data_IF_127015113753
#
_entry.id   IF_127015113753
#
_cell.length_a   1.000
_cell.length_b   1.000
_cell.length_c   1.000
_cell.angle_alpha   90.00
_cell.angle_beta   90.00
_cell.angle_gamma   90.00
#
_symmetry.space_group_name_H-M   'P 1'
#
loop_
_entity.id
_entity.type
_entity.pdbx_description
1 polymer ?
#
# COMPACT_ATOMS: atom_id res chain seq x y z
N UNK A 1 -41.60 -24.08 7.04
CA UNK A 1 -41.00 -23.69 7.98
C UNK A 1 -41.07 -22.68 6.70
N UNK A 2 -42.20 -21.10 7.84
CA UNK A 2 -42.67 -19.98 6.72
C UNK A 2 -41.56 -19.09 6.78
N UNK A 3 -40.89 -18.85 5.94
CA UNK A 3 -39.57 -17.94 5.81
C UNK A 3 -40.38 -16.90 4.79
N UNK A 4 -41.82 -16.93 5.43
CA UNK A 4 -42.67 -15.71 4.78
C UNK A 4 -43.02 -14.40 5.51
N UNK A 5 -42.55 -14.25 6.67
CA UNK A 5 -42.93 -13.04 7.50
C UNK A 5 -41.38 -12.51 7.72
N UNK A 6 -41.08 -11.72 7.13
CA UNK A 6 -39.39 -11.11 7.46
C UNK A 6 -40.11 -9.61 7.38
N UNK A 7 -40.35 -8.87 8.01
CA UNK A 7 -41.21 -7.58 8.04
C UNK A 7 -40.53 -6.94 7.13
N UNK A 8 -41.18 -5.95 6.30
CA UNK A 8 -40.77 -4.77 4.83
C UNK A 8 -39.43 -4.10 5.45
N UNK A 9 -39.31 -3.46 7.15
CA UNK A 9 -38.29 -2.92 7.78
C UNK A 9 -37.23 -3.70 7.86
N UNK A 10 -36.87 -5.08 8.42
CA UNK A 10 -36.42 -5.82 8.80
C UNK A 10 -35.11 -6.44 7.20
N UNK A 11 -36.29 -6.90 5.76
CA UNK A 11 -35.14 -7.00 4.67
C UNK A 11 -34.85 -5.42 4.55
N UNK A 12 -35.49 -4.41 4.44
CA UNK A 12 -34.59 -2.86 4.32
C UNK A 12 -33.39 -3.04 5.37
N UNK A 13 -33.54 -3.45 6.48
CA UNK A 13 -32.22 -3.12 7.34
C UNK A 13 -30.97 -3.87 7.09
N UNK A 14 -31.61 -5.32 6.29
CA UNK A 14 -30.45 -6.40 5.85
C UNK A 14 -29.24 -5.59 4.50
N UNK A 15 -30.66 -5.23 3.64
CA UNK A 15 -30.48 -4.65 2.51
C UNK A 15 -29.41 -3.49 2.71
N UNK A 16 -29.80 -2.29 3.59
CA UNK A 16 -28.69 -1.67 3.58
C UNK A 16 -27.14 -1.88 4.24
N UNK A 17 -27.43 -2.87 5.30
CA UNK A 17 -26.34 -3.63 6.21
C UNK A 17 -25.42 -3.89 5.15
N UNK A 18 -25.83 -5.11 4.19
CA UNK A 18 -25.12 -5.94 3.03
C UNK A 18 -24.86 -4.76 2.47
N UNK A 19 -25.56 -3.68 1.67
CA UNK A 19 -24.56 -2.85 1.05
C UNK A 19 -23.46 -1.99 1.42
N UNK A 20 -23.46 -1.35 2.78
CA UNK A 20 -22.12 -0.93 3.19
C UNK A 20 -21.87 -1.61 3.04
N UNK A 21 -21.08 -3.45 3.48
CA UNK A 21 -20.42 -4.24 3.32
C UNK A 21 -19.78 -4.31 1.79
N UNK A 22 -20.86 -4.38 1.08
CA UNK A 22 -19.79 -4.31 -0.29
C UNK A 22 -19.43 -2.73 -0.48
N UNK A 23 -19.84 -1.91 -0.31
CA UNK A 23 -19.14 -0.67 -0.65
C UNK A 23 -17.85 -0.73 0.13
N UNK A 24 -17.95 -0.70 1.54
CA UNK A 24 -16.55 -1.79 2.38
C UNK A 24 -15.58 -2.16 1.53
N UNK A 25 -15.72 -3.36 1.18
CA UNK A 25 -15.19 -4.66 0.59
C UNK A 25 -15.25 -3.76 -0.86
N UNK A 26 -15.29 -3.19 -1.55
CA UNK A 26 -14.99 -2.46 -3.14
C UNK A 26 -13.88 -0.67 -2.65
N UNK A 27 -14.47 -0.56 -1.82
CA UNK A 27 -13.32 0.50 -1.18
C UNK A 27 -11.74 0.10 -0.84
N UNK A 28 -11.76 -1.15 -0.22
CA UNK A 28 -10.25 -1.70 0.16
C UNK A 28 -9.47 -2.27 -0.92
N UNK A 29 -10.55 -3.04 -1.72
CA UNK A 29 -10.10 -3.30 -3.36
C UNK A 29 -9.39 -2.16 -4.28
N UNK A 30 -10.28 -1.09 -4.10
CA UNK A 30 -9.65 0.13 -5.28
C UNK A 30 -8.26 0.24 -4.34
N UNK A 31 -8.31 0.25 -3.26
CA UNK A 31 -7.17 1.11 -2.70
C UNK A 31 -5.96 0.22 -2.71
N UNK A 32 -6.38 -0.73 -2.36
CA UNK A 32 -5.26 -1.48 -2.71
C UNK A 32 -4.82 -2.51 -4.15
N UNK A 33 -5.89 -2.05 -5.47
CA UNK A 33 -5.49 -1.79 -6.37
C UNK A 33 -4.72 -0.77 -6.88
N UNK A 34 -4.80 0.41 -6.93
CA UNK A 34 -4.36 1.33 -6.69
C UNK A 34 -3.24 1.63 -6.15
N UNK A 35 -2.89 1.22 -4.88
CA UNK A 35 -1.51 0.77 -4.25
C UNK A 35 -0.32 0.38 -5.06
N UNK A 36 -0.72 -1.13 -5.65
CA UNK A 36 -0.32 -1.77 -6.12
C UNK A 36 0.39 -1.60 -7.83
N UNK A 37 -0.96 -0.38 -8.38
CA UNK A 37 -0.65 -0.05 -9.32
C UNK A 37 0.52 1.61 -9.65
N UNK A 38 0.46 2.05 -7.99
CA UNK A 38 1.75 2.93 -7.66
C UNK A 38 3.17 2.31 -7.57
N UNK A 39 2.74 1.69 -7.10
CA UNK A 39 4.13 0.66 -6.46
C UNK A 39 4.81 0.02 -8.38
N UNK A 40 3.81 -0.37 -8.90
CA UNK A 40 4.40 -1.56 -10.20
C UNK A 40 4.73 0.10 -11.77
N UNK A 41 4.18 1.42 -11.17
CA UNK A 41 4.91 2.55 -12.21
C UNK A 41 5.71 3.34 -11.69
N UNK A 42 6.09 3.17 -9.84
CA UNK A 42 7.16 3.81 -9.80
C UNK A 42 8.39 2.77 -10.01
N UNK A 43 8.02 1.40 -9.84
CA UNK A 43 9.38 0.47 -9.60
C UNK A 43 9.77 0.51 -11.45
N UNK A 44 9.03 1.10 -12.16
CA UNK A 44 10.47 1.49 -13.30
C UNK A 44 11.33 2.25 -13.34
N UNK A 45 11.62 2.75 -12.72
CA UNK A 45 12.72 4.23 -12.37
C UNK A 45 13.18 3.54 -11.44
N UNK A 46 13.03 2.30 -10.76
CA UNK A 46 13.68 1.64 -9.57
C UNK A 46 14.84 1.40 -9.99
N UNK A 47 16.30 1.60 -9.17
CA UNK A 47 17.53 1.26 -9.54
C UNK A 47 17.94 -0.34 -9.84
N UNK A 48 18.28 -1.20 -10.62
CA UNK A 48 18.61 -2.74 -10.75
C UNK A 48 20.04 -2.69 -10.37
N UNK A 49 19.57 -4.49 -9.17
CA UNK A 49 21.07 -4.52 -9.20
C UNK A 49 21.21 -5.75 -8.66
N UNK A 50 22.15 -6.29 -8.32
CA UNK A 50 22.45 -8.22 -8.63
C UNK A 50 22.41 -8.43 -7.21
N UNK A 51 21.61 -9.47 -7.05
CA UNK A 51 21.38 -9.54 -5.82
C UNK A 51 21.56 -11.63 -5.60
N UNK A 52 22.16 -12.24 -4.17
CA UNK A 52 22.03 -13.65 -3.99
C UNK A 52 20.97 -14.05 -3.48
N UNK A 53 20.54 -14.92 -4.02
CA UNK A 53 19.01 -16.07 -3.52
C UNK A 53 19.63 -16.44 -2.46
N UNK A 54 18.99 -16.49 -1.16
CA UNK A 54 19.52 -17.38 -0.12
C UNK A 54 18.66 -17.97 0.04
N UNK A 55 17.70 -18.54 -0.05
CA UNK A 55 16.86 -19.73 0.21
C UNK A 55 15.24 -19.54 -0.81
N UNK A 56 15.10 -20.34 -1.35
CA UNK A 56 13.77 -20.64 -1.82
C UNK A 56 12.88 -21.76 -1.02
N UNK A 57 11.60 -21.66 -0.90
CA UNK A 57 10.52 -22.62 -0.22
C UNK A 57 9.28 -21.84 -0.70
N UNK A 58 8.84 -23.22 -0.47
CA UNK A 58 7.32 -23.38 -0.82
C UNK A 58 6.52 -23.44 0.74
N UNK A 59 5.43 -22.13 1.09
CA UNK A 59 5.32 -22.27 2.42
C UNK A 59 4.08 -22.82 2.32
N UNK A 60 2.90 -23.64 2.85
CA UNK A 60 2.08 -24.15 2.86
C UNK A 60 1.17 -23.16 4.13
N UNK A 61 0.25 -22.79 3.20
CA UNK A 61 -1.03 -21.22 4.12
C UNK A 61 -2.41 -21.99 4.21
N UNK A 62 -2.82 -22.32 5.26
CA UNK A 62 -4.43 -22.78 5.17
C UNK A 62 -5.24 -21.19 4.90
N UNK A 63 -6.61 -22.00 4.01
CA UNK A 63 -7.16 -21.54 3.70
C UNK A 63 -8.79 -21.61 4.26
N UNK A 64 -9.76 -21.03 3.52
CA UNK A 64 -11.17 -21.34 3.95
C UNK A 64 -11.23 -22.90 3.85
N UNK A 65 -12.33 -23.57 4.59
CA UNK A 65 -12.63 -24.69 4.53
C UNK A 65 -11.22 -25.94 4.43
N UNK A 66 -10.64 -25.66 5.53
CA UNK A 66 -9.20 -26.64 5.02
C UNK A 66 -8.80 -27.07 3.95
N UNK A 67 -8.68 -26.06 2.80
CA UNK A 67 -7.56 -26.01 1.62
C UNK A 67 -6.95 -25.33 1.87
N UNK A 68 -5.38 -26.01 1.77
CA UNK A 68 -4.42 -25.59 1.63
C UNK A 68 -3.94 -25.13 0.77
N UNK A 69 -3.42 -23.64 0.37
CA UNK A 69 -2.61 -23.12 -0.49
C UNK A 69 -1.21 -23.23 -0.33
N UNK A 70 -0.52 -22.78 -1.37
CA UNK A 70 0.87 -22.99 -1.75
C UNK A 70 1.48 -21.95 -1.74
N UNK A 71 2.60 -20.92 -1.24
CA UNK A 71 2.83 -19.84 -1.54
C UNK A 71 4.44 -20.16 -1.51
N UNK A 72 4.55 -19.42 -2.69
CA UNK A 72 6.49 -19.61 -3.17
C UNK A 72 6.64 -18.39 -2.03
N UNK A 73 8.04 -18.23 -1.70
CA UNK A 73 8.64 -17.79 -1.02
C UNK A 73 10.32 -17.77 -1.48
N UNK A 74 10.72 -16.39 -1.86
CA UNK A 74 12.22 -16.72 -1.97
C UNK A 74 13.07 -15.41 -1.68
N UNK A 75 13.93 -15.68 -0.99
CA UNK A 75 14.72 -14.75 -0.01
C UNK A 75 15.90 -14.35 -0.28
N UNK A 76 16.30 -13.21 -0.82
CA UNK A 76 17.71 -13.02 -1.36
C UNK A 76 18.52 -11.66 -0.68
N UNK A 77 19.69 -11.37 -0.98
CA UNK A 77 20.26 -10.28 -0.30
C UNK A 77 20.86 -9.36 -1.41
N UNK A 78 20.85 -8.20 -1.45
CA UNK A 78 21.56 -7.23 -2.12
C UNK A 78 21.86 -5.97 -1.65
N UNK A 79 23.61 -5.57 -2.14
CA UNK A 79 24.02 -4.51 -1.77
C UNK A 79 23.27 -3.01 -2.39
N UNK A 80 23.16 -2.12 -1.26
CA UNK A 80 22.95 -0.85 -1.25
C UNK A 80 23.97 -0.14 -0.77
N UNK A 81 23.92 0.99 -1.30
CA UNK A 81 24.73 2.25 -0.29
C UNK A 81 24.71 2.28 1.37
N UNK A 82 23.96 2.02 1.81
CA UNK A 82 23.65 1.85 3.34
C UNK A 82 23.62 0.77 3.80
N UNK A 83 24.23 -0.47 3.20
CA UNK A 83 24.46 -1.69 3.04
C UNK A 83 23.51 -3.01 2.88
N UNK A 84 24.12 -3.96 3.38
CA UNK A 84 23.35 -5.10 2.92
C UNK A 84 21.93 -5.48 3.56
N UNK A 85 20.78 -5.10 2.67
CA UNK A 85 19.53 -5.29 2.72
C UNK A 85 18.66 -7.04 2.43
N UNK A 86 17.93 -7.26 2.67
CA UNK A 86 17.45 -9.04 2.35
C UNK A 86 15.78 -8.45 1.97
N UNK A 87 15.10 -9.08 0.69
CA UNK A 87 13.96 -8.74 0.34
C UNK A 87 13.44 -10.27 0.08
N UNK A 88 12.03 -10.25 -0.16
CA UNK A 88 11.50 -11.46 0.30
C UNK A 88 10.27 -11.93 -0.78
N UNK A 89 10.38 -10.53 -1.69
CA UNK A 89 8.98 -10.65 -2.75
C UNK A 89 9.34 -10.98 -3.95
N UNK A 90 8.97 -12.09 -4.68
CA UNK A 90 9.04 -12.44 -6.18
C UNK A 90 8.41 -10.75 -7.10
N UNK A 91 7.26 -10.31 -6.74
CA UNK A 91 6.29 -9.53 -7.19
C UNK A 91 5.62 -9.13 -6.56
N UNK A 92 4.86 -7.79 -6.95
CA UNK A 92 4.26 -6.74 -5.87
C UNK A 92 2.39 -7.52 -5.35
N UNK A 93 2.11 -8.45 -6.41
CA UNK A 93 1.30 -9.59 -6.19
C UNK A 93 1.99 -10.69 -6.02
N UNK A 94 1.70 -11.38 -4.83
CA UNK A 94 2.33 -12.71 -4.47
C UNK A 94 1.02 -13.63 -4.94
N UNK A 95 1.54 -14.62 -5.51
CA UNK A 95 0.65 -15.78 -6.18
C UNK A 95 0.34 -16.99 -5.27
N UNK A 96 -0.75 -17.44 -5.25
CA UNK A 96 -0.89 -18.76 -4.12
C UNK A 96 -1.33 -19.70 -4.93
N UNK A 97 -1.09 -20.84 -4.54
CA UNK A 97 -1.18 -22.23 -5.73
C UNK A 97 -2.05 -23.08 -5.14
N UNK A 98 -2.88 -23.55 -5.84
CA UNK A 98 -3.51 -25.17 -4.90
C UNK A 98 -3.04 -26.15 -5.26
N UNK A 99 -1.69 -25.77 -5.75
CA UNK A 99 -0.85 -27.67 -5.77
C UNK A 99 0.37 -27.17 -5.59
N UNK A 100 0.91 -27.90 -4.74
CA UNK A 100 2.37 -27.82 -3.95
C UNK A 100 3.44 -27.87 -5.18
N UNK A 101 3.23 -28.67 -6.45
CA UNK A 101 3.95 -28.75 -8.05
C UNK A 101 3.99 -27.37 -8.54
N UNK A 102 3.03 -26.83 -8.57
CA UNK A 102 2.51 -25.24 -9.59
C UNK A 102 3.34 -24.77 -8.61
N UNK A 103 3.70 -23.86 -7.18
CA UNK A 103 4.66 -23.02 -6.46
C UNK A 103 6.35 -24.01 -6.62
N UNK A 104 6.51 -24.89 -6.53
CA UNK A 104 7.80 -25.19 -6.72
C UNK A 104 8.24 -25.08 -8.34
N UNK A 105 7.58 -25.00 -9.10
CA UNK A 105 7.94 -25.04 -10.16
C UNK A 105 8.00 -23.23 -10.41
N UNK A 106 7.25 -22.39 -9.57
CA UNK A 106 8.26 -21.31 -9.73
C UNK A 106 8.97 -20.56 -8.61
N UNK A 107 9.34 -21.34 -7.61
CA UNK A 107 10.80 -21.49 -7.13
C UNK A 107 11.76 -22.12 -8.03
N UNK A 108 11.96 -23.01 -8.90
CA UNK A 108 12.68 -23.80 -9.16
C UNK A 108 13.62 -22.47 -10.19
N UNK A 109 12.65 -21.64 -10.71
CA UNK A 109 13.43 -20.69 -11.46
C UNK A 109 14.59 -19.77 -10.53
N UNK A 110 14.51 -19.66 -9.54
CA UNK A 110 15.63 -19.34 -8.21
C UNK A 110 16.32 -20.38 -7.42
N UNK A 111 16.96 -20.91 -7.55
CA UNK A 111 17.92 -21.59 -6.84
C UNK A 111 18.65 -21.06 -5.70
N UNK A 112 19.07 -21.55 -4.47
CA UNK A 112 19.77 -20.88 -3.50
C UNK A 112 20.85 -20.51 -4.11
N UNK A 113 21.92 -20.05 -3.88
CA UNK A 113 23.33 -19.51 -4.37
C UNK A 113 23.40 -18.69 -5.47
N UNK A 114 22.34 -18.56 -6.60
CA UNK A 114 22.13 -18.13 -7.96
C UNK A 114 22.42 -16.49 -7.35
N UNK A 115 22.75 -15.49 -8.13
CA UNK A 115 23.03 -14.23 -8.32
C UNK A 115 21.41 -13.67 -9.32
N UNK A 116 20.68 -13.10 -8.80
CA UNK A 116 20.12 -12.30 -10.08
C UNK A 116 19.65 -10.52 -9.70
N UNK A 117 18.74 -10.30 -11.05
CA UNK A 117 18.82 -8.75 -10.62
C UNK A 117 17.34 -8.74 -10.07
N UNK A 118 17.82 -8.11 -8.58
CA UNK A 118 16.34 -7.41 -8.10
C UNK A 118 16.47 -5.61 -8.47
N UNK A 119 14.82 -5.17 -8.28
CA UNK A 119 14.59 -3.67 -8.42
C UNK A 119 13.80 -3.72 -6.93
N UNK A 120 14.68 -2.05 -6.00
CA UNK A 120 14.70 -2.19 -5.30
C UNK A 120 14.21 -0.53 -5.45
N UNK A 121 12.73 -0.28 -4.28
CA UNK A 121 12.90 1.15 -3.92
C UNK A 121 14.09 2.39 -2.73
N UNK A 122 14.68 3.02 -3.67
CA UNK A 122 15.25 4.02 -2.90
C UNK A 122 15.30 4.77 -1.65
N UNK A 123 13.58 4.81 -1.73
CA UNK A 123 12.82 5.48 -1.12
C UNK A 123 12.54 4.69 0.45
N UNK A 124 12.45 3.54 0.31
CA UNK A 124 12.04 2.25 1.24
C UNK A 124 12.56 0.80 0.85
N UNK A 125 14.00 0.83 1.28
CA UNK A 125 15.04 -0.50 1.25
C UNK A 125 14.14 -1.86 1.42
N UNK A 126 13.25 -1.76 1.80
CA UNK A 126 12.35 -3.02 2.32
C UNK A 126 11.28 -3.44 1.30
N UNK A 127 11.06 -2.52 -0.05
CA UNK A 127 10.00 -2.81 -1.25
C UNK A 127 10.98 -3.12 -2.35
N UNK A 128 11.30 -4.51 -2.20
CA UNK A 128 11.81 -4.78 -3.29
C UNK A 128 11.48 -5.95 -4.36
N UNK A 129 11.40 -6.27 -5.68
CA UNK A 129 11.14 -6.99 -6.49
C UNK A 129 11.71 -7.91 -7.23
N UNK A 130 11.42 -9.08 -7.52
CA UNK A 130 12.76 -10.04 -8.82
C UNK A 130 12.10 -9.39 -9.35
N UNK A 131 10.83 -9.75 -9.91
CA UNK A 131 10.35 -9.54 -11.56
C UNK A 131 8.70 -8.19 -11.30
N UNK A 132 8.84 -7.47 -11.89
CA UNK A 132 8.11 -6.35 -12.55
C UNK A 132 6.55 -7.37 -12.53
N UNK A 133 5.87 -7.91 -12.09
CA UNK A 133 4.56 -8.33 -12.07
C UNK A 133 3.41 -8.02 -11.25
N UNK A 134 1.94 -7.67 -11.23
CA UNK A 134 1.23 -7.33 -10.92
C UNK A 134 0.59 -5.61 -11.60
N UNK A 135 0.82 -5.24 -12.07
CA UNK A 135 0.29 -3.55 -12.86
C UNK A 135 -1.12 -4.42 -13.17
N UNK A 136 -1.25 -5.51 -14.25
CA UNK A 136 -2.84 -5.72 -14.57
C UNK A 136 -3.86 -5.90 -13.51
N UNK A 137 -2.81 -6.89 -12.58
CA UNK A 137 -3.90 -7.45 -11.12
C UNK A 137 -4.14 -5.95 -10.31
N UNK A 138 -3.19 -5.05 -10.20
CA UNK A 138 -3.35 -4.14 -9.12
C UNK A 138 -5.11 -3.39 -10.32
N UNK A 139 -5.02 -3.06 -11.81
CA UNK A 139 -5.61 -2.78 -12.31
C UNK A 139 -6.97 -3.13 -12.26
N UNK A 140 -7.43 -4.49 -12.75
CA UNK A 140 -8.41 -5.16 -12.23
C UNK A 140 -8.97 -5.51 -10.92
N UNK A 141 -8.48 -4.92 -9.91
CA UNK A 141 -8.48 -4.95 -8.23
C UNK A 141 -9.24 -3.80 -8.20
N UNK A 142 -8.67 -2.76 -8.61
CA UNK A 142 -9.17 -1.25 -8.60
C UNK A 142 -10.35 -1.02 -9.68
N UNK A 143 -10.94 -1.67 -10.45
CA UNK A 143 -11.68 -1.67 -11.68
C UNK A 143 -12.82 -2.67 -10.66
N UNK A 144 -12.71 -3.86 -10.34
CA UNK A 144 -13.22 -4.72 -9.85
C UNK A 144 -14.11 -3.83 -8.25
N UNK A 145 -13.39 -3.07 -7.28
CA UNK A 145 -13.49 -1.96 -6.23
C UNK A 145 -14.91 -1.17 -6.67
N UNK A 146 -14.37 -0.18 -7.85
CA UNK A 146 -15.30 0.56 -8.91
C UNK A 146 -16.45 0.34 -9.00
N UNK A 147 -16.43 -1.46 -9.63
CA UNK A 147 -17.47 -1.36 -10.19
C UNK A 147 -18.28 -2.09 -8.89
N UNK A 148 -17.76 -2.68 -7.63
CA UNK A 148 -18.88 -2.96 -6.69
C UNK A 148 -19.65 -1.42 -6.06
N UNK A 149 -18.64 -0.76 -5.84
CA UNK A 149 -18.94 0.84 -5.32
C UNK A 149 -20.41 1.15 -6.01
N UNK A 150 -19.93 1.63 -7.73
CA UNK A 150 -20.86 1.82 -8.61
C UNK A 150 -22.27 1.24 -8.58
N UNK A 151 -21.96 -0.24 -8.60
CA UNK A 151 -23.39 -0.95 -8.53
C UNK A 151 -24.10 -1.19 -7.47
N UNK A 152 -23.22 -0.59 -6.55
CA UNK A 152 -24.32 -0.83 -4.77
C UNK A 152 -24.89 0.47 -5.20
N UNK A 153 -24.67 1.89 -5.31
CA UNK A 153 -25.54 2.82 -5.51
C UNK A 153 -26.52 3.10 -6.48
N UNK A 154 -26.26 1.99 -7.70
CA UNK A 154 -26.99 2.22 -8.88
C UNK A 154 -28.12 1.25 -7.95
N UNK A 155 -28.20 0.44 -7.49
CA UNK A 155 -28.83 -0.27 -7.34
C UNK A 155 -29.56 0.10 -6.02
N UNK A 156 -28.99 1.12 -5.20
CA UNK A 156 -30.18 1.45 -4.06
C UNK A 156 -30.84 2.97 -4.57
N UNK A 157 -30.37 3.23 -5.50
CA UNK A 157 -31.05 4.52 -6.11
C UNK A 157 -33.08 3.38 -6.97
N UNK A 158 -32.05 2.66 -7.92
CA UNK A 158 -33.31 1.86 -8.32
C UNK A 158 -34.45 1.50 -7.50
N UNK A 159 -33.40 0.93 -6.03
CA UNK A 159 -34.73 0.89 -5.03
C UNK A 159 -35.78 1.85 -4.14
N UNK A 160 -35.14 3.03 -4.77
CA UNK A 160 -35.61 4.56 -3.89
C UNK A 160 -34.79 4.67 -2.43
N UNK A 161 -33.76 4.26 -2.30
CA UNK A 161 -33.25 4.14 -0.98
C UNK A 161 -32.56 5.68 -0.95
N UNK A 162 -33.13 6.52 0.10
CA UNK A 162 -32.39 7.86 0.33
C UNK A 162 -30.90 7.41 0.68
N UNK A 163 -30.46 6.05 1.10
CA UNK A 163 -29.32 5.67 1.34
C UNK A 163 -27.99 5.85 0.53
N UNK A 164 -28.69 6.15 -1.12
CA UNK A 164 -27.88 6.42 -2.22
C UNK A 164 -27.17 7.42 -2.21
N UNK A 165 -27.94 8.91 -1.56
CA UNK A 165 -27.09 9.91 -1.25
C UNK A 165 -26.08 9.99 -0.25
N UNK A 166 -26.22 9.30 0.46
CA UNK A 166 -24.97 8.82 1.40
C UNK A 166 -24.11 8.24 0.91
N UNK A 167 -24.29 7.36 0.17
CA UNK A 167 -22.88 6.43 -0.23
C UNK A 167 -22.29 7.51 -1.26
N UNK A 168 -23.36 8.27 -2.16
CA UNK A 168 -22.00 9.10 -3.13
C UNK A 168 -21.56 10.61 -2.51
N UNK A 169 -21.97 10.68 -1.03
CA UNK A 169 -20.83 11.72 -0.30
C UNK A 169 -20.08 11.00 0.27
N UNK A 170 -20.25 9.72 0.55
CA UNK A 170 -18.87 8.94 1.16
C UNK A 170 -18.02 8.56 -0.02
N UNK A 171 -18.33 8.41 -0.81
CA UNK A 171 -17.52 8.11 -2.16
C UNK A 171 -16.71 8.98 -2.58
N UNK A 172 -17.35 10.13 -2.50
CA UNK A 172 -16.91 11.53 -2.96
C UNK A 172 -15.87 12.20 -1.57
N UNK A 173 -15.86 12.42 -0.14
CA UNK A 173 -15.20 12.57 0.79
C UNK A 173 -13.89 10.92 0.54
N UNK A 174 -13.87 9.64 -0.01
CA UNK A 174 -12.81 8.81 0.08
C UNK A 174 -12.06 9.14 -1.19
N UNK A 175 -12.81 9.56 -2.08
CA UNK A 175 -12.19 10.22 -3.45
C UNK A 175 -10.91 11.24 -2.70
N UNK A 176 -11.69 12.14 -2.45
CA UNK A 176 -10.77 13.37 -2.16
C UNK A 176 -9.83 12.77 -0.97
N UNK A 177 -9.95 12.32 -0.25
CA UNK A 177 -9.18 11.69 1.07
C UNK A 177 -8.44 10.40 0.33
N UNK A 178 -8.01 9.75 -0.71
CA UNK A 178 -7.08 9.35 -1.45
C UNK A 178 -6.31 10.15 -2.54
N UNK A 179 -6.94 11.16 -3.28
CA UNK A 179 -6.16 12.72 -3.96
C UNK A 179 -5.08 13.19 -2.77
N UNK A 180 -5.67 13.61 -1.72
CA UNK A 180 -4.85 14.16 -0.68
C UNK A 180 -3.71 13.22 -0.37
N UNK A 181 -3.58 11.85 0.06
CA UNK A 181 -2.76 11.24 0.25
C UNK A 181 -2.02 10.76 -0.99
N UNK A 182 -2.31 10.66 -1.89
CA UNK A 182 -1.55 10.97 -3.11
C UNK A 182 -0.55 11.93 -3.20
N UNK A 183 -1.14 12.86 -3.26
CA UNK A 183 0.02 14.26 -3.73
C UNK A 183 0.81 14.43 -2.41
N UNK A 184 0.47 13.83 -0.89
CA UNK A 184 1.46 13.73 0.14
C UNK A 184 2.63 12.62 -0.04
N UNK A 185 2.22 11.90 -0.39
CA UNK A 185 3.29 11.06 -1.38
C UNK A 185 4.12 11.13 -1.78
N UNK A 186 3.44 12.06 -3.42
CA UNK A 186 4.41 12.22 -4.27
C UNK A 186 5.57 13.48 -3.25
N UNK A 187 5.08 14.28 -2.82
CA UNK A 187 5.78 15.26 -2.52
C UNK A 187 7.17 14.58 -1.41
N UNK A 188 6.72 13.66 -0.76
CA UNK A 188 7.81 13.18 -0.10
C UNK A 188 8.97 12.42 -1.11
N UNK A 189 8.27 11.52 -2.08
CA UNK A 189 9.20 10.74 -2.88
C UNK A 189 10.20 11.90 -3.63
N UNK A 190 9.67 13.13 -4.17
CA UNK A 190 10.36 14.46 -5.01
C UNK A 190 11.25 14.47 -3.91
N UNK A 191 11.23 15.15 -2.56
CA UNK A 191 11.85 15.95 -1.49
C UNK A 191 12.45 15.17 -1.57
N UNK A 192 12.81 13.70 -1.28
CA UNK A 192 14.09 12.47 -1.55
C UNK A 192 15.16 12.83 -2.11
N UNK A 193 14.26 12.78 -4.00
CA UNK A 193 14.80 12.49 -4.93
C UNK A 193 15.50 13.97 -5.42
N UNK A 194 15.25 15.43 -4.59
CA UNK A 194 15.89 16.46 -5.10
C UNK A 194 17.27 17.08 -3.66
N UNK A 195 17.09 15.64 -2.69
CA UNK A 195 17.80 15.94 -1.63
C UNK A 195 17.53 16.81 -0.75
N UNK A 196 16.18 17.48 -0.69
CA UNK A 196 15.47 18.08 0.10
C UNK A 196 15.18 17.27 1.67
N UNK A 197 15.17 16.10 1.60
CA UNK A 197 14.54 15.57 2.15
C UNK A 197 15.42 13.90 2.63
N UNK A 198 16.45 13.99 3.72
CA UNK A 198 17.40 12.55 3.82
C UNK A 198 16.76 11.26 3.43
N UNK A 199 17.40 10.48 3.27
CA UNK A 199 17.59 9.32 2.96
C UNK A 199 16.91 8.48 4.56
N UNK A 200 16.13 7.49 4.43
CA UNK A 200 15.64 6.57 5.69
C UNK A 200 16.31 6.22 6.19
N UNK A 201 16.54 6.44 7.62
CA UNK A 201 17.88 6.34 8.70
C UNK A 201 19.12 7.24 8.50
N UNK A 202 19.19 7.85 7.35
CA UNK A 202 20.26 9.23 7.51
C UNK A 202 19.62 10.45 7.78
N UNK A 203 18.63 10.90 8.03
CA UNK A 203 18.00 11.90 8.95
C UNK A 203 18.68 12.54 10.54
N UNK A 204 18.89 13.75 10.36
CA UNK A 204 19.57 14.48 11.39
C UNK A 204 18.50 15.77 12.26
N UNK A 205 19.09 16.14 13.20
CA UNK A 205 18.08 17.26 13.56
C UNK A 205 18.44 18.52 12.82
N UNK A 206 19.60 18.84 12.37
CA UNK A 206 20.10 19.42 11.30
C UNK A 206 19.38 19.76 9.81
N UNK A 207 19.39 18.39 9.62
CA UNK A 207 17.77 18.26 8.17
C UNK A 207 16.47 18.54 8.87
N UNK A 208 16.35 18.50 9.71
CA UNK A 208 15.18 19.45 10.34
C UNK A 208 15.30 20.49 10.58
N UNK A 209 16.12 21.09 11.08
CA UNK A 209 16.10 22.95 11.45
C UNK A 209 16.34 23.25 9.65
N UNK A 210 17.05 22.84 8.19
CA UNK A 210 17.12 23.03 7.26
C UNK A 210 15.54 23.27 6.46
N UNK A 211 14.67 22.37 6.97
CA UNK A 211 13.83 22.13 6.32
C UNK A 211 12.83 22.98 6.85
N UNK A 212 13.04 23.69 8.00
CA UNK A 212 12.17 24.29 8.78
C UNK A 212 12.26 26.18 7.82
N UNK A 213 14.02 26.33 7.93
CA UNK A 213 14.53 27.18 7.08
C UNK A 213 14.01 27.32 5.81
N UNK A 214 13.53 26.29 4.82
CA UNK A 214 13.09 26.31 3.70
C UNK A 214 11.73 26.32 3.53
N UNK A 215 10.57 25.86 4.72
CA UNK A 215 9.31 26.37 4.63
C UNK A 215 8.47 25.26 4.80
N UNK A 216 9.23 24.32 4.66
CA UNK A 216 9.03 23.13 4.64
C UNK A 216 8.06 22.38 5.86
N UNK A 217 7.50 22.84 6.61
CA UNK A 217 7.63 22.99 7.78
C UNK A 217 6.52 21.57 8.25
N UNK A 218 6.21 20.72 6.97
CA UNK A 218 5.36 19.58 6.96
C UNK A 218 6.38 18.21 6.94
N UNK A 219 6.93 18.87 5.91
CA UNK A 219 8.29 17.50 5.77
C UNK A 219 9.20 17.73 6.84
N UNK A 220 9.59 18.93 7.69
CA UNK A 220 10.21 18.83 8.85
C UNK A 220 9.43 17.95 10.25
N UNK A 221 7.98 18.46 10.44
CA UNK A 221 7.30 17.60 11.13
C UNK A 221 7.37 15.96 11.14
N UNK A 222 7.25 15.71 9.87
CA UNK A 222 7.73 14.24 9.52
C UNK A 222 8.86 13.68 10.28
N UNK A 223 10.02 14.73 9.86
CA UNK A 223 11.58 14.18 10.01
C UNK A 223 11.53 13.83 11.49
N UNK A 224 11.25 15.09 12.28
CA UNK A 224 11.33 15.20 13.47
C UNK A 224 10.51 13.67 14.43
N UNK A 225 9.44 13.22 13.80
CA UNK A 225 8.60 12.05 14.03
C UNK A 225 9.59 11.12 14.28
N UNK A 226 9.95 10.86 12.45
CA UNK A 226 10.55 9.43 12.28
C UNK A 226 12.16 9.57 12.96
N UNK A 227 12.78 10.68 13.39
CA UNK A 227 14.27 10.89 14.12
C UNK A 227 13.58 10.21 15.96
N UNK A 228 12.61 11.10 16.42
CA UNK A 228 12.81 11.37 18.00
C UNK A 228 11.09 10.37 18.68
N UNK A 229 10.60 9.99 17.40
CA UNK A 229 9.59 8.56 17.66
C UNK A 229 8.27 9.34 18.81
N UNK A 230 8.28 10.75 18.58
CA UNK A 230 7.04 11.72 19.28
C UNK A 230 5.53 11.73 18.21
N UNK A 231 4.71 11.79 18.99
CA UNK A 231 3.39 12.12 18.55
C UNK A 231 3.58 13.42 17.52
N UNK A 232 2.36 13.30 17.17
CA UNK A 232 1.89 14.57 15.61
C UNK A 232 1.99 16.06 16.57
N UNK A 233 1.07 16.17 17.19
CA UNK A 233 1.39 17.50 18.72
C UNK A 233 2.12 17.75 19.10
N UNK A 234 3.00 17.09 19.56
CA UNK A 234 4.27 17.49 20.36
C UNK A 234 5.25 18.00 19.05
N UNK A 235 5.52 16.91 18.05
CA UNK A 235 6.24 17.03 17.19
C UNK A 235 5.77 18.69 15.82
N UNK A 236 4.53 18.98 16.26
CA UNK A 236 4.37 20.30 15.72
C UNK A 236 4.39 21.37 16.19
N UNK A 237 4.24 21.12 17.65
CA UNK A 237 4.77 22.55 18.60
C UNK A 237 6.24 22.84 18.73
N UNK A 238 6.98 21.54 18.59
CA UNK A 238 8.63 21.65 18.66
C UNK A 238 8.61 22.08 17.23
N UNK A 239 8.51 22.23 16.33
CA UNK A 239 9.01 22.66 14.91
C UNK A 239 8.33 24.07 15.05
N UNK A 240 6.69 24.72 15.13
CA UNK A 240 6.42 25.53 15.72
C UNK A 240 7.45 26.53 16.57
N UNK A 241 7.93 26.14 17.32
CA UNK A 241 8.67 26.50 18.39
C UNK A 241 10.09 26.82 17.50
N UNK A 242 10.70 26.15 17.54
CA UNK A 242 12.08 26.40 16.49
C UNK A 242 11.75 27.27 15.06
N UNK A 243 10.51 27.07 14.63
CA UNK A 243 10.58 27.91 13.28
C UNK A 243 10.46 29.25 14.04
N UNK A 244 9.65 29.86 15.09
CA UNK A 244 9.95 30.80 15.53
C UNK A 244 11.53 31.56 16.11
N UNK A 245 12.52 30.44 16.71
CA UNK A 245 13.51 30.67 17.03
C UNK A 245 14.30 31.13 15.68
N UNK A 246 14.16 30.59 14.21
CA UNK A 246 14.87 31.01 13.45
C UNK A 246 14.59 32.15 12.27
N UNK A 247 13.34 32.33 12.79
CA UNK A 247 13.07 33.62 12.37
C UNK A 247 13.12 35.17 13.05
N UNK A 248 14.13 34.85 14.38
CA UNK A 248 14.29 35.74 15.17
C UNK A 248 15.92 36.28 14.71
#
# INVERSE_FOLDING_TARGET
MDIAILTPNVALAFGIVFGILIILTGLILTVVGLSTLRQWQASKQWPIVPARIVSSRVLETPCFEDQIMFKPVVSYTFLTGGGEVTGNDIAFVGKMYGTRERAAKEISHYPAGVIVKVRYNPDALAESVLIRRGGLAGFLLMLSGLACIIGTLLAAQVAGLPAARIGVALAGVFALVSVFGWRNGLRLSQARRTGIYPQPGKGSDRDVERLVMQGEKMLAIRLYRELHKTELKTSRLRIEELAARLHK
#
